data_IF_747328018287
#
_entry.id   IF_747328018287
#
_cell.length_a   1.000
_cell.length_b   1.000
_cell.length_c   1.000
_cell.angle_alpha   90.00
_cell.angle_beta   90.00
_cell.angle_gamma   90.00
#
_symmetry.space_group_name_H-M   'P 1'
#
loop_
_entity.id
_entity.type
_entity.pdbx_description
1 polymer ?
#
# COMPACT_ATOMS: atom_id res chain seq x y z
N UNK A 1 -14.68 9.68 11.12
CA UNK A 1 -15.81 8.65 11.20
C UNK A 1 -16.57 8.59 9.98
N UNK A 2 -16.44 7.19 9.62
CA UNK A 2 -17.17 6.47 8.37
C UNK A 2 -18.48 6.37 8.49
N UNK A 3 -19.46 6.83 8.05
CA UNK A 3 -20.84 6.53 7.74
C UNK A 3 -21.01 5.58 7.00
N UNK A 4 -21.68 4.47 7.76
CA UNK A 4 -21.63 3.23 6.71
C UNK A 4 -23.04 3.74 5.73
N UNK A 5 -22.57 2.90 4.47
CA UNK A 5 -23.75 2.77 3.33
C UNK A 5 -24.31 1.41 3.05
N UNK A 6 -25.03 0.78 2.13
CA UNK A 6 -25.55 -0.23 2.10
C UNK A 6 -24.84 -0.90 1.03
N UNK A 7 -24.24 -0.41 0.17
CA UNK A 7 -23.29 -0.78 -1.13
C UNK A 7 -22.39 -0.73 -0.37
N UNK A 8 -21.31 -0.32 0.88
CA UNK A 8 -20.23 -0.85 1.04
C UNK A 8 -19.85 -1.63 2.34
N UNK A 9 -19.41 -2.49 1.72
CA UNK A 9 -18.51 -3.48 3.01
C UNK A 9 -17.15 -2.76 3.22
N UNK A 10 -16.82 -2.60 4.05
CA UNK A 10 -15.56 -2.72 5.23
C UNK A 10 -14.95 -4.03 5.36
N UNK A 11 -13.99 -4.31 4.07
CA UNK A 11 -13.18 -5.39 4.35
C UNK A 11 -12.38 -5.73 5.42
N UNK A 12 -11.22 -4.97 5.12
CA UNK A 12 -10.02 -4.72 6.37
C UNK A 12 -9.29 -3.35 7.05
N UNK A 13 -9.10 -3.20 7.89
CA UNK A 13 -8.49 -1.89 8.32
C UNK A 13 -7.22 -2.38 8.20
N UNK A 14 -6.56 -1.11 6.89
CA UNK A 14 -5.40 -1.59 6.53
C UNK A 14 -4.47 -0.65 7.51
N UNK A 15 -3.03 -1.44 8.27
CA UNK A 15 -2.78 -0.26 9.09
C UNK A 15 -1.34 0.28 8.52
N UNK A 16 -0.47 1.34 8.89
CA UNK A 16 0.35 2.05 8.49
C UNK A 16 1.67 1.39 9.02
N UNK A 17 2.24 1.26 8.03
CA UNK A 17 4.06 0.36 7.80
C UNK A 17 4.79 1.44 8.72
N UNK A 18 5.59 1.58 9.32
CA UNK A 18 6.88 2.25 9.99
C UNK A 18 8.09 1.60 9.34
N UNK A 19 9.10 2.59 8.43
CA UNK A 19 9.81 2.37 8.10
C UNK A 19 11.15 2.66 8.82
N UNK A 20 12.45 2.41 9.47
CA UNK A 20 13.46 3.22 9.94
C UNK A 20 14.61 2.86 8.86
N UNK A 21 15.21 4.01 9.01
CA UNK A 21 16.40 4.38 8.65
C UNK A 21 17.09 2.99 7.96
N UNK A 22 17.34 2.53 6.43
CA UNK A 22 17.89 1.25 6.06
C UNK A 22 16.93 -0.02 6.04
N UNK A 23 15.65 0.21 6.60
CA UNK A 23 14.24 -0.50 6.44
C UNK A 23 13.78 -0.56 4.83
N UNK A 24 12.86 -1.42 4.23
CA UNK A 24 12.60 -0.96 3.14
C UNK A 24 11.41 -1.79 2.96
N UNK A 25 9.98 -1.56 2.19
CA UNK A 25 8.84 -2.22 2.48
C UNK A 25 8.95 -2.90 1.17
N UNK A 26 8.84 -4.00 0.55
CA UNK A 26 8.49 -5.25 -0.38
C UNK A 26 6.72 -4.54 -0.80
N UNK A 27 6.60 -4.15 -1.95
CA UNK A 27 5.57 -3.92 -2.16
C UNK A 27 4.96 -4.43 -3.14
N UNK A 28 4.04 -5.23 -4.01
CA UNK A 28 3.17 -5.92 -4.96
C UNK A 28 1.43 -5.04 -5.05
N UNK A 29 1.82 -4.61 -6.77
CA UNK A 29 0.94 -4.08 -7.21
C UNK A 29 -0.47 -5.49 -7.42
N UNK A 30 -1.58 -5.09 -6.86
CA UNK A 30 -2.24 -6.26 -7.01
C UNK A 30 -3.66 -5.98 -8.23
N UNK A 31 -2.90 -4.79 -8.63
CA UNK A 31 -4.02 -4.07 -10.17
C UNK A 31 -3.05 -3.06 -10.95
N UNK A 32 -3.58 -2.52 -11.98
CA UNK A 32 -2.53 -1.25 -12.61
C UNK A 32 -3.35 0.03 -11.67
N UNK A 33 -1.77 0.67 -10.75
CA UNK A 33 -1.99 1.05 -10.31
C UNK A 33 -0.84 2.47 -10.32
N UNK A 34 -1.33 3.47 -9.99
CA UNK A 34 0.25 4.59 -9.89
C UNK A 34 0.50 4.44 -8.09
N UNK A 35 1.96 4.52 -8.10
CA UNK A 35 2.57 4.35 -6.63
C UNK A 35 2.38 6.02 -6.31
N UNK A 36 2.76 6.09 -5.04
CA UNK A 36 3.22 7.49 -4.51
C UNK A 36 4.44 8.20 -5.44
N UNK A 37 5.23 7.76 -5.62
CA UNK A 37 5.90 8.53 -6.86
C UNK A 37 5.70 8.46 -7.91
N UNK A 38 4.51 8.78 -8.28
CA UNK A 38 3.77 8.92 -9.69
C UNK A 38 4.23 7.53 -10.80
N UNK A 39 4.59 6.84 -10.46
CA UNK A 39 4.92 5.50 -11.06
C UNK A 39 3.38 4.41 -11.31
N UNK A 40 3.82 4.51 -12.89
CA UNK A 40 2.66 2.97 -13.30
C UNK A 40 3.23 2.10 -12.72
N UNK A 41 2.45 1.25 -12.36
CA UNK A 41 2.78 -0.21 -11.68
C UNK A 41 1.75 -1.38 -12.59
N UNK A 42 2.59 -2.04 -13.43
CA UNK A 42 1.72 -3.10 -13.79
C UNK A 42 0.98 -4.48 -12.85
N UNK A 43 -0.17 -4.87 -13.09
CA UNK A 43 0.12 -5.93 -12.21
C UNK A 43 0.49 -7.32 -12.21
N UNK A 44 1.12 -7.38 -10.69
CA UNK A 44 1.83 -8.36 -10.03
C UNK A 44 3.11 -7.96 -9.96
N UNK A 45 3.71 -6.82 -10.49
CA UNK A 45 4.86 -5.63 -10.06
C UNK A 45 5.54 -5.68 -8.80
N UNK A 46 6.07 -5.96 -8.40
CA UNK A 46 7.08 -5.76 -7.08
C UNK A 46 8.05 -4.92 -6.88
N UNK A 47 8.23 -3.89 -6.03
CA UNK A 47 9.25 -3.13 -6.07
C UNK A 47 9.22 -2.75 -4.46
N UNK A 48 10.66 -1.77 -4.18
CA UNK A 48 10.95 -1.78 -2.63
C UNK A 48 10.85 -0.48 -2.44
N UNK A 49 10.13 0.32 -1.51
CA UNK A 49 9.94 1.69 -0.99
C UNK A 49 10.38 1.70 0.26
N UNK A 50 11.50 2.80 0.39
CA UNK A 50 12.39 2.69 1.21
C UNK A 50 11.96 4.77 1.91
N UNK A 51 11.20 4.88 1.47
CA UNK A 51 10.65 5.99 2.14
C UNK A 51 10.41 6.03 3.72
N UNK A 52 11.05 6.93 4.78
CA UNK A 52 11.59 6.80 6.23
C UNK A 52 10.48 7.20 6.40
N UNK A 53 9.46 6.91 7.87
CA UNK A 53 8.49 7.07 8.29
C UNK A 53 7.47 6.37 8.29
N UNK A 54 6.00 6.70 8.11
CA UNK A 54 4.82 5.87 8.21
C UNK A 54 4.57 5.55 6.23
N UNK A 55 4.46 4.79 6.09
CA UNK A 55 3.91 4.11 5.06
C UNK A 55 2.58 3.36 4.96
N UNK A 56 1.66 4.24 4.25
CA UNK A 56 0.20 3.74 4.30
C UNK A 56 -0.35 3.18 3.01
N UNK A 57 -0.22 1.86 2.86
CA UNK A 57 -0.49 0.77 1.52
C UNK A 57 -1.71 1.29 1.21
N UNK A 58 -1.53 1.55 -0.14
CA UNK A 58 -3.15 1.72 -0.79
C UNK A 58 -3.98 0.96 -1.24
N UNK A 59 -5.21 0.78 -1.63
CA UNK A 59 -6.21 -0.16 -1.41
C UNK A 59 -5.72 -1.35 -2.58
N UNK A 60 -4.83 -1.06 -3.34
CA UNK A 60 -3.96 -2.11 -4.36
C UNK A 60 -3.27 -2.38 -4.50
N UNK A 61 -2.09 -1.74 -3.02
CA UNK A 61 -1.04 -2.52 -3.15
C UNK A 61 -0.85 -3.10 -1.55
N UNK A 62 -0.54 -4.94 -2.13
CA UNK A 62 0.08 -5.47 -1.02
C UNK A 62 1.50 -5.47 -0.34
N UNK A 63 1.61 -5.07 0.96
CA UNK A 63 2.47 -5.52 1.62
C UNK A 63 3.37 -6.95 1.75
N UNK A 64 4.19 -7.25 1.31
CA UNK A 64 4.99 -8.72 0.70
C UNK A 64 5.94 -8.76 2.19
N UNK A 65 6.35 -8.01 2.46
CA UNK A 65 7.91 -7.89 3.35
C UNK A 65 8.41 -6.82 3.78
N UNK A 66 9.10 -6.41 4.94
CA UNK A 66 9.29 -5.37 5.73
C UNK A 66 10.78 -5.55 6.26
#
# INVERSE_FOLDING_TARGET
TYLPRKEVSVEEQIKAVILKPNEAVRLRAKKEMVDRDGIARETGEEWLNRTIGSYLPLAYEEVVST
#
